data_IF_436903119731
#
_entry.id   IF_436903119731
#
_cell.length_a   1.000
_cell.length_b   1.000
_cell.length_c   1.000
_cell.angle_alpha   90.00
_cell.angle_beta   90.00
_cell.angle_gamma   90.00
#
_symmetry.space_group_name_H-M   'P 1'
#
loop_
_entity.id
_entity.type
_entity.pdbx_description
1 polymer ?
#
# COMPACT_ATOMS: atom_id res chain seq x y z
N UNK A 1 -26.85 10.28 -10.35
CA UNK A 1 -26.91 11.81 -9.76
C UNK A 1 -27.24 11.82 -8.42
N UNK A 2 -27.83 10.29 -7.75
CA UNK A 2 -28.70 10.72 -6.33
C UNK A 2 -27.11 10.85 -5.20
N UNK A 3 -26.32 10.31 -5.46
CA UNK A 3 -25.16 10.13 -4.50
C UNK A 3 -24.37 11.77 -4.84
N UNK A 4 -24.19 12.36 -6.08
CA UNK A 4 -23.36 13.45 -6.17
C UNK A 4 -24.41 14.71 -5.69
N UNK A 5 -25.50 14.44 -6.01
CA UNK A 5 -26.91 14.91 -5.10
C UNK A 5 -26.60 15.19 -3.43
N UNK A 6 -26.54 13.96 -3.11
CA UNK A 6 -26.49 13.92 -1.79
C UNK A 6 -25.22 14.39 -1.48
N UNK A 7 -24.04 14.15 -1.84
CA UNK A 7 -22.33 14.63 -1.50
C UNK A 7 -23.14 16.55 -0.98
N UNK A 8 -23.14 17.07 -2.17
CA UNK A 8 -23.69 18.63 -1.93
C UNK A 8 -24.47 19.10 -0.99
N UNK A 9 -25.62 18.16 -0.92
CA UNK A 9 -26.39 19.08 0.20
C UNK A 9 -25.91 18.54 1.65
N UNK A 10 -24.72 17.45 1.66
CA UNK A 10 -23.78 17.59 2.69
C UNK A 10 -22.35 18.39 2.96
N UNK A 11 -22.69 19.43 1.86
CA UNK A 11 -21.71 20.36 2.07
C UNK A 11 -20.28 20.16 1.53
N UNK A 12 -20.60 18.81 0.68
CA UNK A 12 -19.57 18.69 -0.54
C UNK A 12 -19.39 19.82 -1.34
N UNK A 13 -17.93 19.94 -1.68
CA UNK A 13 -18.09 21.25 -3.20
C UNK A 13 -16.86 20.15 -3.91
N UNK A 14 -17.79 19.93 -5.27
CA UNK A 14 -16.36 19.36 -6.24
C UNK A 14 -16.51 20.51 -7.37
N UNK A 15 -14.98 21.51 -7.78
CA UNK A 15 -14.75 22.22 -8.21
C UNK A 15 -14.39 22.11 -9.52
N UNK A 16 -15.46 21.76 -10.85
CA UNK A 16 -14.51 21.12 -12.29
C UNK A 16 -14.03 19.82 -12.23
N UNK A 17 -14.52 18.98 -11.22
CA UNK A 17 -14.26 17.57 -11.44
C UNK A 17 -15.28 16.48 -10.69
N UNK A 18 -15.69 15.15 -11.00
CA UNK A 18 -16.72 14.71 -10.82
C UNK A 18 -16.30 13.48 -10.81
N UNK A 19 -16.61 11.99 -9.73
CA UNK A 19 -16.16 10.63 -10.34
C UNK A 19 -17.11 10.07 -11.18
N UNK A 20 -16.08 9.07 -11.97
CA UNK A 20 -16.11 8.22 -12.77
C UNK A 20 -15.72 6.95 -12.91
N UNK A 21 -16.99 5.96 -13.27
CA UNK A 21 -16.48 4.52 -13.24
C UNK A 21 -15.06 4.55 -14.25
N UNK A 22 -13.80 3.94 -13.54
CA UNK A 22 -12.59 4.06 -14.20
C UNK A 22 -12.28 2.59 -14.72
N UNK A 23 -12.55 1.62 -16.02
CA UNK A 23 -12.46 0.56 -16.21
C UNK A 23 -11.10 -0.24 -15.52
N UNK A 24 -11.38 -1.36 -15.11
CA UNK A 24 -10.60 -2.05 -13.85
C UNK A 24 -9.81 -1.75 -12.91
N UNK A 25 -10.11 -0.02 -12.37
CA UNK A 25 -9.48 0.26 -11.38
C UNK A 25 -10.58 1.04 -10.77
N UNK A 26 -11.84 1.01 -10.72
CA UNK A 26 -13.20 0.81 -10.03
C UNK A 26 -13.34 2.50 -10.27
N UNK A 27 -13.66 3.50 -8.94
CA UNK A 27 -13.97 4.69 -9.37
C UNK A 27 -12.87 5.33 -9.24
N UNK A 28 -12.79 6.56 -10.24
CA UNK A 28 -11.77 7.51 -10.23
C UNK A 28 -12.49 8.65 -10.00
N UNK A 29 -11.34 9.85 -10.28
CA UNK A 29 -11.94 11.76 -10.16
C UNK A 29 -11.39 11.76 -11.44
N UNK A 30 -12.17 12.70 -12.62
CA UNK A 30 -11.89 13.08 -13.62
C UNK A 30 -12.45 14.99 -13.45
N UNK A 31 -11.60 15.99 -14.49
CA UNK A 31 -11.76 17.14 -14.82
C UNK A 31 -12.79 17.18 -15.44
N UNK A 32 -14.16 17.85 -15.64
CA UNK A 32 -14.95 18.45 -16.14
C UNK A 32 -15.38 19.69 -16.93
N UNK A 33 -13.54 20.28 -16.83
CA UNK A 33 -13.05 21.63 -17.64
C UNK A 33 -11.48 21.67 -17.23
N UNK A 34 -11.48 21.97 -17.90
CA UNK A 34 -9.68 23.09 -18.20
C UNK A 34 -9.48 23.63 -16.05
N UNK A 35 -8.71 22.91 -15.46
CA UNK A 35 -7.94 23.13 -14.11
C UNK A 35 -6.79 23.72 -14.18
N UNK A 36 -6.49 24.61 -12.68
CA UNK A 36 -4.79 25.10 -12.71
C UNK A 36 -4.34 24.71 -11.89
N UNK A 37 -3.12 24.44 -11.85
CA UNK A 37 -2.53 24.07 -10.67
C UNK A 37 -3.17 25.11 -9.42
N UNK A 38 -2.88 24.76 -8.52
CA UNK A 38 -3.15 25.07 -7.26
C UNK A 38 -4.46 25.18 -6.86
N UNK A 39 -5.67 24.94 -7.98
CA UNK A 39 -6.86 25.41 -7.88
C UNK A 39 -7.66 23.89 -6.73
N UNK A 40 -7.98 24.54 -5.57
CA UNK A 40 -9.00 23.44 -4.64
C UNK A 40 -9.90 22.78 -5.47
N UNK A 41 -9.71 21.43 -5.71
CA UNK A 41 -10.84 20.95 -6.67
C UNK A 41 -12.11 19.59 -5.83
N UNK A 42 -11.92 19.77 -4.34
CA UNK A 42 -12.77 19.19 -3.64
C UNK A 42 -12.20 19.58 -2.42
N UNK A 43 -13.60 20.13 -1.97
CA UNK A 43 -13.74 20.29 -0.28
C UNK A 43 -14.74 19.62 0.42
N UNK A 44 -14.09 18.88 1.88
CA UNK A 44 -15.17 17.62 1.92
C UNK A 44 -15.41 17.95 3.60
N UNK A 45 -16.62 18.74 4.22
CA UNK A 45 -16.34 19.15 5.57
C UNK A 45 -16.23 18.46 7.01
N UNK A 46 -15.83 19.11 7.47
CA UNK A 46 -15.28 17.82 9.09
C UNK A 46 -16.53 17.14 9.32
N UNK A 47 -17.54 17.42 9.33
CA UNK A 47 -18.84 16.68 9.50
C UNK A 47 -19.12 15.35 8.92
N UNK A 48 -18.28 14.99 7.76
CA UNK A 48 -18.40 13.67 6.96
C UNK A 48 -17.02 12.95 7.34
N UNK A 49 -16.21 13.13 7.58
CA UNK A 49 -15.14 13.25 8.31
C UNK A 49 -15.33 11.81 8.97
N UNK A 50 -14.39 10.19 8.44
CA UNK A 50 -15.14 9.23 9.53
C UNK A 50 -13.49 8.76 9.84
N UNK A 51 -13.55 9.77 11.07
CA UNK A 51 -12.00 9.34 11.83
C UNK A 51 -12.12 8.89 13.45
N UNK A 52 -11.24 8.74 14.38
CA UNK A 52 -11.55 8.10 15.93
C UNK A 52 -11.92 8.93 16.59
N UNK A 53 -12.59 10.19 16.62
CA UNK A 53 -13.53 10.91 17.34
C UNK A 53 -15.18 11.22 16.92
N UNK A 54 -15.37 10.48 15.84
CA UNK A 54 -16.27 10.60 15.60
C UNK A 54 -16.98 9.49 15.17
N UNK A 55 -16.73 7.88 15.57
CA UNK A 55 -17.17 6.84 16.25
C UNK A 55 -18.03 6.65 17.44
N UNK A 56 -19.59 6.33 17.44
CA UNK A 56 -20.39 6.74 18.06
C UNK A 56 -20.19 6.12 19.66
N UNK A 57 -20.30 6.59 20.64
CA UNK A 57 -20.26 6.27 22.03
C UNK A 57 -20.93 4.93 22.11
N UNK A 58 -21.99 4.27 21.20
CA UNK A 58 -22.74 2.80 21.66
C UNK A 58 -21.59 1.65 20.84
N UNK A 59 -20.96 2.50 19.78
CA UNK A 59 -20.41 1.36 19.65
C UNK A 59 -18.46 1.59 19.58
N UNK A 60 -17.95 2.57 20.48
CA UNK A 60 -16.72 2.59 20.91
C UNK A 60 -16.33 2.30 22.47
N UNK A 61 -17.46 2.41 23.43
CA UNK A 61 -17.85 2.27 24.62
C UNK A 61 -18.05 0.67 24.88
N UNK A 62 -18.30 0.03 23.80
CA UNK A 62 -18.83 -1.39 23.79
C UNK A 62 -17.63 -2.34 23.31
N UNK A 63 -16.12 -1.79 22.61
CA UNK A 63 -15.19 -2.29 22.66
C UNK A 63 -14.31 -1.80 23.70
N UNK A 64 -13.05 -2.87 23.36
CA UNK A 64 -12.24 -2.77 24.80
C UNK A 64 -11.16 -1.69 24.01
N UNK A 65 -10.58 -0.68 25.34
CA UNK A 65 -10.00 0.67 25.17
C UNK A 65 -8.61 0.32 24.42
N UNK A 66 -8.54 -0.65 24.20
CA UNK A 66 -7.13 -0.76 23.30
C UNK A 66 -7.20 -1.48 21.93
N UNK A 67 -8.69 -1.05 21.40
CA UNK A 67 -8.42 -1.05 20.19
C UNK A 67 -8.26 -0.26 19.13
N UNK A 68 -7.28 -1.20 18.46
CA UNK A 68 -7.09 -0.51 17.08
C UNK A 68 -8.11 1.19 16.26
N UNK A 69 -8.19 1.81 16.02
CA UNK A 69 -8.41 2.64 14.84
C UNK A 69 -9.17 2.06 13.87
N UNK A 70 -7.85 1.31 13.20
CA UNK A 70 -8.63 0.45 12.21
C UNK A 70 -9.90 -0.60 12.48
N UNK A 71 -9.69 -1.57 13.26
CA UNK A 71 -10.89 -1.88 13.79
C UNK A 71 -12.42 -1.17 14.51
N UNK A 72 -11.91 -0.14 14.52
CA UNK A 72 -12.84 0.58 15.16
C UNK A 72 -13.79 1.63 13.94
N UNK A 73 -13.09 1.86 13.37
CA UNK A 73 -14.07 2.56 12.00
C UNK A 73 -14.36 1.72 11.10
N UNK A 74 -13.96 -0.01 11.08
CA UNK A 74 -14.38 -0.85 10.60
C UNK A 74 -15.89 -1.19 11.03
N UNK A 75 -15.69 -1.41 12.74
CA UNK A 75 -17.00 -1.59 12.98
C UNK A 75 -18.45 -0.48 13.32
N UNK A 76 -17.31 0.82 12.91
CA UNK A 76 -18.76 2.19 12.63
C UNK A 76 -19.37 1.50 11.43
N UNK A 77 -18.07 1.61 10.15
CA UNK A 77 -18.88 1.49 8.95
C UNK A 77 -19.97 0.04 8.64
N UNK A 78 -19.75 -1.37 9.30
CA UNK A 78 -20.48 -2.33 9.32
C UNK A 78 -21.65 -1.78 9.96
N UNK A 79 -21.39 -1.41 11.09
CA UNK A 79 -22.72 -1.29 12.32
C UNK A 79 -23.70 0.10 11.41
N UNK A 80 -23.02 1.10 11.27
CA UNK A 80 -24.12 2.26 10.95
C UNK A 80 -24.52 2.00 9.31
N UNK A 81 -25.16 1.14 9.21
CA UNK A 81 -25.24 0.70 8.15
C UNK A 81 -26.96 1.38 7.40
N UNK A 82 -27.11 2.06 7.98
CA UNK A 82 -28.79 2.73 8.30
C UNK A 82 -28.67 4.00 8.37
N UNK A 83 -27.24 4.61 8.23
CA UNK A 83 -27.11 5.82 8.49
C UNK A 83 -27.05 6.68 7.26
N UNK A 84 -27.46 7.99 7.20
CA UNK A 84 -27.25 9.19 6.45
C UNK A 84 -25.83 8.84 5.32
N UNK A 85 -24.84 8.22 5.45
CA UNK A 85 -24.24 7.76 4.49
C UNK A 85 -24.42 6.65 3.58
N UNK A 86 -25.65 6.27 4.05
CA UNK A 86 -25.75 4.97 2.90
C UNK A 86 -25.22 5.30 1.56
N UNK A 87 -25.96 6.18 0.46
CA UNK A 87 -25.43 6.41 -0.58
C UNK A 87 -23.53 6.62 -0.85
N UNK A 88 -23.11 7.29 0.28
CA UNK A 88 -21.62 6.74 -0.06
C UNK A 88 -21.15 5.45 0.34
N UNK A 89 -21.88 4.49 1.16
CA UNK A 89 -21.11 3.29 1.07
C UNK A 89 -21.80 2.13 0.10
N UNK A 90 -23.01 2.53 -0.39
CA UNK A 90 -23.63 2.03 -1.64
C UNK A 90 -22.52 2.43 -3.08
N UNK A 91 -21.97 3.39 -2.68
CA UNK A 91 -20.72 3.34 -3.97
C UNK A 91 -18.99 3.10 -3.40
N UNK A 92 -18.96 2.43 -2.45
CA UNK A 92 -18.11 1.89 -2.06
C UNK A 92 -17.94 0.66 -3.30
N UNK A 93 -17.00 -0.13 -3.46
CA UNK A 93 -16.55 -1.66 -4.14
C UNK A 93 -17.55 -2.64 -3.31
N UNK A 94 -17.79 -3.08 -3.92
CA UNK A 94 -17.90 -4.76 -3.05
C UNK A 94 -17.43 -5.44 -2.66
N UNK A 95 -17.33 -6.56 -1.74
CA UNK A 95 -16.50 -7.64 -1.58
C UNK A 95 -16.22 -8.08 -2.39
N UNK A 96 -16.69 -8.73 -3.52
CA UNK A 96 -16.84 -9.25 -4.58
C UNK A 96 -15.61 -8.73 -5.54
N UNK A 97 -15.51 -7.37 -5.64
CA UNK A 97 -14.72 -6.37 -6.35
C UNK A 97 -13.59 -6.65 -5.76
N UNK A 98 -13.52 -6.29 -4.37
CA UNK A 98 -12.57 -6.01 -3.43
C UNK A 98 -11.36 -7.31 -3.65
N UNK A 99 -12.39 -8.59 -3.69
CA UNK A 99 -12.03 -9.59 -3.91
C UNK A 99 -11.08 -10.05 -4.96
N UNK A 100 -11.02 -9.50 -6.35
CA UNK A 100 -10.40 -9.50 -7.55
C UNK A 100 -8.86 -9.24 -7.05
N UNK A 101 -8.84 -7.98 -6.37
CA UNK A 101 -7.38 -7.69 -6.32
C UNK A 101 -6.94 -7.84 -4.84
N UNK A 102 -7.46 -7.86 -3.32
CA UNK A 102 -6.74 -8.07 -2.04
C UNK A 102 -6.58 -9.63 -2.07
N UNK A 103 -5.30 -9.70 -2.03
CA UNK A 103 -4.71 -11.13 -1.38
C UNK A 103 -5.00 -11.65 0.02
N UNK A 104 -5.19 -11.01 0.87
CA UNK A 104 -6.03 -11.46 2.19
C UNK A 104 -7.44 -12.21 1.79
N UNK A 105 -7.97 -11.94 0.05
CA UNK A 105 -9.23 -12.40 0.61
C UNK A 105 -8.97 -13.83 -0.56
N UNK A 106 -8.01 -13.75 -1.20
CA UNK A 106 -7.53 -14.85 -2.25
C UNK A 106 -7.51 -16.43 -1.43
N UNK A 107 -7.37 -17.55 -2.77
CA UNK A 107 -7.08 -19.03 -2.17
C UNK A 107 -5.75 -18.85 -1.34
N UNK A 108 -5.55 -19.82 -0.43
CA UNK A 108 -4.36 -19.71 0.32
C UNK A 108 -2.99 -20.40 -0.16
N UNK A 109 -3.44 -20.71 -1.63
CA UNK A 109 -2.35 -21.32 -2.58
C UNK A 109 -2.23 -19.87 -3.43
N UNK A 110 -3.02 -19.27 -3.79
CA UNK A 110 -2.32 -18.01 -4.35
C UNK A 110 -1.69 -17.41 -3.40
N UNK A 111 -1.87 -17.16 -2.17
CA UNK A 111 -1.33 -16.81 -1.19
C UNK A 111 -0.03 -16.81 -0.85
N UNK A 112 0.46 -18.27 -0.93
CA UNK A 112 2.02 -18.77 -0.89
C UNK A 112 2.73 -18.64 -1.84
N UNK A 113 1.89 -18.15 -3.77
CA UNK A 113 3.07 -17.73 -4.09
C UNK A 113 3.05 -16.11 -4.23
N UNK A 114 2.72 -15.26 -3.69
CA UNK A 114 2.91 -13.84 -3.31
C UNK A 114 4.56 -13.76 -3.12
N UNK A 115 5.42 -13.09 -3.49
CA UNK A 115 6.78 -12.56 -3.50
C UNK A 115 6.63 -12.11 -2.21
N UNK A 116 7.82 -12.73 -0.98
CA UNK A 116 7.89 -12.26 0.41
C UNK A 116 7.61 -11.36 0.90
N UNK A 117 8.02 -9.70 0.50
CA UNK A 117 7.44 -8.90 1.45
C UNK A 117 5.87 -8.64 1.58
N UNK A 118 4.86 -9.23 -0.14
CA UNK A 118 3.81 -9.35 0.47
C UNK A 118 3.30 -9.72 0.88
N UNK A 119 3.58 -11.00 0.69
CA UNK A 119 3.27 -12.39 1.90
C UNK A 119 2.94 -12.02 3.29
N UNK A 120 4.53 -11.60 3.93
CA UNK A 120 4.53 -11.15 5.03
C UNK A 120 3.28 -9.68 5.59
N UNK A 121 3.04 -9.11 4.84
CA UNK A 121 2.36 -8.15 4.44
C UNK A 121 1.01 -8.71 5.15
N UNK A 122 0.30 -9.67 4.39
CA UNK A 122 -0.62 -10.40 4.10
C UNK A 122 -0.92 -11.25 5.03
N UNK A 123 0.22 -11.81 5.64
CA UNK A 123 -0.10 -12.82 6.87
C UNK A 123 -0.49 -11.86 8.34
N UNK A 124 0.14 -10.66 8.08
CA UNK A 124 0.05 -9.35 9.68
C UNK A 124 -1.37 -9.15 9.40
N UNK A 125 -2.01 -8.50 8.27
CA UNK A 125 -3.07 -8.68 7.91
C UNK A 125 -4.13 -9.63 8.59
N UNK A 126 -3.92 -10.95 8.10
CA UNK A 126 -4.64 -11.90 8.41
C UNK A 126 -4.67 -12.02 10.07
N UNK A 127 -3.50 -12.26 11.08
CA UNK A 127 -3.46 -11.78 12.38
C UNK A 127 -4.03 -10.88 12.82
N UNK A 128 -4.37 -9.68 12.46
CA UNK A 128 -4.62 -7.85 12.66
C UNK A 128 -6.28 -8.21 12.86
N UNK A 129 -6.48 -8.94 11.72
CA UNK A 129 -8.29 -9.50 11.57
C UNK A 129 -8.72 -10.50 12.12
N UNK A 130 -8.10 -11.59 12.30
CA UNK A 130 -8.76 -12.47 13.32
C UNK A 130 -8.81 -11.85 14.93
N UNK A 131 -7.63 -11.04 15.33
CA UNK A 131 -7.90 -10.12 16.23
C UNK A 131 -8.93 -9.02 16.65
N UNK A 132 -8.92 -8.32 15.42
CA UNK A 132 -9.88 -7.68 15.75
C UNK A 132 -11.19 -7.90 15.52
N UNK A 133 -11.32 -9.01 14.29
CA UNK A 133 -12.85 -9.71 14.42
C UNK A 133 -13.18 -9.90 15.47
N UNK A 134 -12.00 -11.07 16.54
CA UNK A 134 -13.02 -11.58 17.52
C UNK A 134 -13.47 -10.56 18.65
N UNK A 135 -12.38 -9.01 18.91
CA UNK A 135 -13.39 -8.46 19.60
C UNK A 135 -14.62 -7.74 19.60
N UNK A 136 -14.85 -7.31 17.93
CA UNK A 136 -15.85 -6.81 17.46
C UNK A 136 -16.68 -8.01 17.42
N UNK A 137 -16.98 -9.51 16.83
CA UNK A 137 -18.00 -10.18 17.29
C UNK A 137 -17.82 -10.11 18.88
N UNK A 138 -17.52 -10.36 19.68
CA UNK A 138 -17.98 -10.40 20.93
C UNK A 138 -18.61 -9.43 21.21
N UNK A 139 -18.20 -8.09 20.83
CA UNK A 139 -19.21 -7.02 21.54
C UNK A 139 -20.61 -6.82 21.06
N UNK A 140 -20.55 -7.79 19.55
CA UNK A 140 -21.27 -7.28 18.75
C UNK A 140 -21.73 -8.31 17.69
N UNK A 141 -22.38 -9.37 18.59
CA UNK A 141 -22.25 -11.39 17.97
C UNK A 141 -23.64 -10.92 16.78
N UNK A 142 -24.14 -10.58 16.26
CA UNK A 142 -25.33 -10.25 15.01
C UNK A 142 -24.37 -9.90 14.00
N UNK A 143 -23.10 -8.61 13.86
CA UNK A 143 -22.49 -8.93 12.93
C UNK A 143 -22.18 -10.06 11.76
N UNK A 144 -22.67 -9.70 10.68
CA UNK A 144 -21.56 -11.20 9.93
C UNK A 144 -20.59 -10.69 9.13
N UNK A 145 -19.55 -12.06 9.61
CA UNK A 145 -18.49 -11.99 9.22
C UNK A 145 -17.71 -10.91 8.22
N UNK A 146 -18.41 -11.27 6.65
CA UNK A 146 -18.37 -10.76 5.63
C UNK A 146 -18.44 -9.73 5.72
N UNK A 147 -20.15 -8.73 5.99
CA UNK A 147 -20.03 -7.63 6.42
C UNK A 147 -18.71 -6.76 6.89
N UNK A 148 -18.35 -7.37 7.74
CA UNK A 148 -17.25 -6.89 8.83
C UNK A 148 -15.52 -6.80 7.68
N UNK A 149 -15.39 -7.68 7.12
CA UNK A 149 -14.69 -8.30 6.20
C UNK A 149 -14.01 -7.18 4.58
N UNK A 150 -15.87 -7.01 5.05
CA UNK A 150 -15.46 -5.50 3.42
C UNK A 150 -15.42 -3.96 4.12
N UNK A 151 -15.93 -3.88 5.95
CA UNK A 151 -15.28 -2.70 6.01
C UNK A 151 -14.23 -2.36 6.55
N UNK A 152 -13.52 -3.73 6.81
CA UNK A 152 -11.92 -3.71 7.40
C UNK A 152 -11.40 -3.62 6.18
N UNK A 153 -11.51 -4.06 4.80
CA UNK A 153 -10.86 -3.64 3.64
C UNK A 153 -11.05 -2.47 3.11
N UNK A 154 -11.95 -1.51 3.35
CA UNK A 154 -12.76 -0.23 3.31
C UNK A 154 -11.71 0.47 3.78
N UNK A 155 -11.44 -0.17 5.61
CA UNK A 155 -10.41 0.76 6.45
C UNK A 155 -9.16 1.07 5.55
N UNK A 156 -8.78 -0.27 4.93
CA UNK A 156 -7.27 -0.30 4.73
C UNK A 156 -6.72 0.09 3.46
N UNK A 157 -8.00 0.36 2.10
CA UNK A 157 -7.85 0.90 1.03
C UNK A 157 -7.92 2.07 0.79
N UNK A 158 -8.83 2.47 2.00
CA UNK A 158 -9.70 4.31 1.49
C UNK A 158 -9.52 5.13 2.35
N UNK A 159 -8.50 4.46 3.63
CA UNK A 159 -8.30 5.70 4.83
C UNK A 159 -7.20 6.82 4.64
N UNK A 160 -6.99 7.81 5.05
CA UNK A 160 -6.36 9.12 5.00
C UNK A 160 -5.57 8.96 6.00
N UNK A 161 -4.32 9.54 6.18
CA UNK A 161 -3.85 10.58 7.50
C UNK A 161 -5.00 11.77 7.50
N UNK A 162 -4.96 11.91 8.60
CA UNK A 162 -6.46 13.03 9.25
C UNK A 162 -5.32 13.69 10.10
N UNK A 163 -4.29 14.62 9.55
CA UNK A 163 -3.10 15.40 10.39
C UNK A 163 -4.06 16.91 10.55
N UNK A 164 -4.68 16.88 11.80
CA UNK A 164 -4.84 18.30 12.04
C UNK A 164 -4.32 18.81 13.61
N UNK A 165 -4.05 19.93 13.59
CA UNK A 165 -3.40 20.55 14.74
C UNK A 165 -3.65 19.48 16.11
N UNK A 166 -5.26 18.96 16.27
CA UNK A 166 -5.76 18.63 17.31
C UNK A 166 -5.07 16.99 17.43
N UNK A 167 -5.49 16.14 16.27
CA UNK A 167 -4.94 14.97 16.09
C UNK A 167 -3.39 14.91 15.49
N UNK A 168 -2.40 15.66 15.70
CA UNK A 168 -0.97 15.56 15.98
C UNK A 168 -0.15 15.52 17.33
N UNK A 169 -1.71 15.52 18.28
CA UNK A 169 -1.37 15.42 19.54
C UNK A 169 -0.91 13.50 19.69
N UNK A 170 -2.39 12.80 18.94
CA UNK A 170 -2.24 11.51 18.72
C UNK A 170 -1.48 10.52 18.37
N UNK A 171 -1.16 9.15 18.75
CA UNK A 171 -0.10 8.60 17.85
C UNK A 171 0.16 8.35 16.31
N UNK A 172 0.48 8.52 15.23
CA UNK A 172 0.31 8.44 13.86
C UNK A 172 -0.63 7.50 13.52
N UNK A 173 -0.36 6.11 14.37
CA UNK A 173 -1.01 5.19 13.91
C UNK A 173 -2.91 5.15 14.29
N UNK A 174 -2.97 6.51 15.24
CA UNK A 174 -4.66 6.96 15.85
C UNK A 174 -5.07 7.77 14.68
N UNK A 175 -4.27 8.33 13.56
CA UNK A 175 -4.69 9.95 12.88
C UNK A 175 -5.50 9.08 11.77
N UNK A 176 -5.94 7.78 11.65
CA UNK A 176 -6.50 7.14 9.88
C UNK A 176 -8.16 7.87 9.91
N UNK A 177 -8.55 8.05 8.88
CA UNK A 177 -9.99 8.82 8.56
C UNK A 177 -10.69 8.04 7.21
N UNK A 178 -11.57 7.97 7.21
CA UNK A 178 -12.09 7.77 5.66
C UNK A 178 -12.75 9.57 5.50
N UNK A 179 -12.95 9.61 4.55
CA UNK A 179 -13.03 10.87 3.66
C UNK A 179 -13.69 10.99 2.65
N UNK A 180 -15.19 10.81 3.00
CA UNK A 180 -16.23 10.43 1.77
C UNK A 180 -15.92 11.35 0.45
N UNK A 181 -16.02 10.54 -0.76
CA UNK A 181 -16.17 11.51 -1.92
C UNK A 181 -14.17 11.36 -2.26
N UNK A 182 -13.41 11.66 -1.70
CA UNK A 182 -11.76 11.96 -1.47
C UNK A 182 -11.10 10.55 -1.87
N UNK A 183 -12.20 9.63 -1.40
CA UNK A 183 -11.76 7.55 -1.23
C UNK A 183 -11.80 7.22 -2.67
N UNK A 184 -12.67 8.13 -3.68
CA UNK A 184 -12.22 7.96 -5.06
C UNK A 184 -11.67 8.33 -6.00
N UNK A 185 -10.21 9.33 -5.61
CA UNK A 185 -9.23 9.45 -6.63
C UNK A 185 -8.29 8.22 -6.33
N UNK A 186 -7.79 7.73 -7.27
CA UNK A 186 -6.76 7.04 -7.83
C UNK A 186 -5.24 7.05 -7.42
N UNK A 187 -4.54 6.35 -7.08
CA UNK A 187 -3.01 6.12 -7.20
C UNK A 187 -2.32 6.79 -8.35
N UNK A 188 -1.13 7.26 -8.56
CA UNK A 188 -0.25 7.45 -9.32
C UNK A 188 0.94 7.81 -8.26
N UNK A 189 2.68 8.14 -8.97
CA UNK A 189 4.08 7.98 -8.37
C UNK A 189 4.33 9.81 -7.25
N UNK A 190 2.99 10.35 -8.34
CA UNK A 190 2.78 12.32 -7.90
C UNK A 190 1.02 12.21 -7.93
N UNK A 191 0.82 13.43 -7.32
CA UNK A 191 -0.67 13.55 -7.64
C UNK A 191 -0.83 15.19 -6.73
N UNK A 192 -2.25 15.38 -7.10
CA UNK A 192 -2.79 16.42 -6.02
C UNK A 192 -2.74 16.72 -4.56
N UNK A 193 -2.37 17.86 -4.11
CA UNK A 193 -1.81 18.02 -2.67
C UNK A 193 -3.15 17.93 -2.07
N UNK A 194 -3.17 16.97 -0.84
CA UNK A 194 -3.72 16.82 0.40
C UNK A 194 -4.35 17.17 1.57
N UNK A 195 -5.09 18.13 1.60
CA UNK A 195 -4.84 18.92 2.84
C UNK A 195 -6.39 18.70 4.13
N UNK A 196 -5.52 18.70 5.21
CA UNK A 196 -6.60 18.60 6.34
C UNK A 196 -6.59 20.15 7.42
N UNK A 197 -7.62 20.43 6.89
CA UNK A 197 -8.06 22.08 7.97
C UNK A 197 -8.91 21.54 8.95
N UNK A 198 -8.92 22.84 9.83
CA UNK A 198 -9.81 23.00 10.91
C UNK A 198 -11.82 22.69 10.43
N UNK A 199 -12.16 23.13 8.91
CA UNK A 199 -13.00 23.01 8.24
C UNK A 199 -13.15 22.17 7.65
N UNK A 200 -12.55 21.07 7.28
CA UNK A 200 -12.82 20.05 6.44
C UNK A 200 -11.09 19.26 6.04
N UNK A 201 -11.63 18.39 4.81
CA UNK A 201 -10.26 18.16 4.02
C UNK A 201 -10.56 18.67 2.55
N UNK A 202 -9.15 19.30 2.07
CA UNK A 202 -9.35 19.37 0.54
C UNK A 202 -8.22 18.89 -0.15
N UNK A 203 -8.48 18.92 -1.20
CA UNK A 203 -7.59 18.58 -2.45
C UNK A 203 -7.58 19.65 -3.15
N UNK A 204 -6.12 19.55 -3.69
CA UNK A 204 -5.89 20.74 -4.83
C UNK A 204 -4.77 20.14 -5.41
N UNK A 205 -4.78 21.01 -6.59
CA UNK A 205 -4.95 20.42 -8.25
C UNK A 205 -2.84 20.98 -8.40
N UNK A 206 -2.14 19.55 -8.26
CA UNK A 206 -0.81 19.66 -8.31
C UNK A 206 -0.14 19.91 -9.90
N UNK A 207 -1.26 20.40 -10.70
CA UNK A 207 -0.94 20.29 -12.47
C UNK A 207 -1.75 20.97 -12.81
N UNK A 208 -1.38 21.34 -14.08
CA UNK A 208 -2.85 22.26 -15.03
C UNK A 208 -3.97 20.75 -15.18
N UNK A 209 -4.80 20.50 -15.65
CA UNK A 209 -5.45 19.56 -16.08
C UNK A 209 -6.86 19.49 -17.68
N UNK A 210 -6.85 18.55 -18.47
CA UNK A 210 -7.43 19.50 -19.31
C UNK A 210 -8.81 18.07 -19.33
N UNK A 211 -9.62 18.73 -19.72
CA UNK A 211 -11.31 17.91 -19.54
C UNK A 211 -10.99 16.67 -20.23
N UNK A 212 -11.46 15.79 -19.10
CA UNK A 212 -11.79 13.96 -19.27
C UNK A 212 -10.02 13.73 -18.81
N UNK A 213 -9.69 14.49 -18.14
CA UNK A 213 -8.38 14.03 -17.78
C UNK A 213 -8.29 13.65 -15.78
N UNK A 214 -8.05 12.24 -16.03
CA UNK A 214 -8.36 11.80 -14.75
C UNK A 214 -7.27 11.94 -13.67
N UNK A 215 -7.26 12.67 -12.50
CA UNK A 215 -6.98 13.55 -11.87
C UNK A 215 -6.63 12.05 -10.69
N UNK A 216 -5.52 12.04 -10.08
CA UNK A 216 -4.84 11.15 -8.87
C UNK A 216 -4.50 12.16 -8.19
N UNK A 217 -3.82 11.16 -7.18
CA UNK A 217 -3.52 11.66 -5.58
C UNK A 217 -2.17 10.41 -5.66
N UNK A 218 -1.12 10.77 -4.20
CA UNK A 218 -0.18 10.04 -4.35
C UNK A 218 -0.64 9.09 -2.91
N UNK A 219 -0.77 8.18 -3.19
CA UNK A 219 -1.48 7.17 -1.91
C UNK A 219 0.24 7.08 -0.81
N UNK A 220 1.51 7.40 -1.01
CA UNK A 220 2.65 6.90 -0.82
C UNK A 220 3.81 6.76 -1.47
N UNK A 221 4.45 6.81 -1.05
CA UNK A 221 6.36 6.29 -2.03
C UNK A 221 6.10 4.75 -1.45
N UNK A 222 4.82 3.87 -2.01
CA UNK A 222 5.44 2.31 -1.88
C UNK A 222 5.79 1.48 -2.95
N UNK A 223 6.27 0.21 -2.65
CA UNK A 223 6.53 -0.88 -3.74
C UNK A 223 5.37 -1.39 -4.11
N UNK A 224 5.24 -2.00 -5.26
CA UNK A 224 4.22 -2.65 -5.81
C UNK A 224 4.42 -3.87 -4.96
N UNK A 225 4.93 -4.19 -4.42
CA UNK A 225 4.82 -5.72 -3.23
C UNK A 225 3.39 -5.41 -1.89
N UNK A 226 3.77 -3.74 -1.51
CA UNK A 226 2.83 -3.13 -0.71
C UNK A 226 1.58 -2.49 -1.63
N UNK A 227 1.26 -2.16 -2.41
CA UNK A 227 0.65 -1.54 -3.32
C UNK A 227 -0.62 -3.18 -3.53
N UNK A 228 -0.26 -4.25 -4.03
CA UNK A 228 -0.55 -5.00 -4.15
C UNK A 228 -1.32 -5.60 -3.11
N UNK A 229 -0.66 -5.88 -1.85
CA UNK A 229 -1.12 -6.33 -0.86
C UNK A 229 -2.05 -5.43 0.15
N UNK A 230 -1.70 -4.18 0.35
CA UNK A 230 -2.52 -3.00 1.02
C UNK A 230 -4.16 -2.83 0.42
N UNK A 231 -3.57 -2.88 -0.83
CA UNK A 231 -4.53 -1.84 -2.49
C UNK A 231 -4.90 -2.95 -3.16
N UNK A 232 -4.37 -3.69 -3.26
CA UNK A 232 -5.03 -4.65 -4.63
C UNK A 232 -4.61 -4.67 -5.81
N UNK A 233 -3.84 -3.62 -5.83
CA UNK A 233 -3.36 -3.45 -7.49
C UNK A 233 -1.58 -3.62 -7.64
N UNK A 234 -1.48 -3.48 -9.31
CA UNK A 234 -0.12 -3.45 -9.39
C UNK A 234 0.31 -2.39 -10.56
N UNK A 235 0.50 -1.29 -10.59
CA UNK A 235 0.73 -0.38 -11.28
C UNK A 235 2.09 -1.15 -12.34
N UNK A 236 1.31 -0.25 -13.83
CA UNK A 236 2.50 -1.15 -14.59
C UNK A 236 3.59 -0.26 -14.47
N UNK A 237 3.61 0.97 -14.11
CA UNK A 237 4.73 1.96 -13.61
C UNK A 237 4.59 2.40 -12.33
N UNK A 238 5.76 2.29 -11.63
CA UNK A 238 6.10 3.11 -10.52
C UNK A 238 7.61 3.18 -10.19
N UNK A 239 7.67 4.26 -9.78
CA UNK A 239 9.08 5.02 -9.85
C UNK A 239 9.56 4.66 -8.33
N UNK A 240 8.46 4.39 -7.28
CA UNK A 240 8.93 3.79 -6.06
C UNK A 240 9.15 2.42 -5.69
N UNK A 241 8.86 1.47 -6.89
CA UNK A 241 9.35 0.37 -6.70
C UNK A 241 10.43 -0.26 -6.60
N UNK A 242 10.43 -1.11 -5.27
CA UNK A 242 11.30 -2.14 -5.35
C UNK A 242 11.40 -3.38 -4.96
N UNK A 243 13.03 -4.27 -5.39
CA UNK A 243 12.79 -5.87 -5.43
C UNK A 243 13.58 -6.38 -4.36
N UNK A 244 12.71 -6.91 -3.39
CA UNK A 244 13.73 -7.43 -2.28
C UNK A 244 14.06 -8.68 -2.50
N UNK A 245 15.79 -8.92 -2.10
CA UNK A 245 16.57 -9.92 -2.50
C UNK A 245 17.25 -10.53 -1.30
N UNK A 246 16.24 -10.93 -0.65
CA UNK A 246 16.38 -11.31 1.26
C UNK A 246 16.55 -12.92 1.01
N UNK A 247 15.65 -13.72 0.20
CA UNK A 247 15.95 -14.88 -0.37
C UNK A 247 17.20 -15.61 -1.10
N UNK A 248 17.53 -14.54 -1.63
CA UNK A 248 19.34 -14.94 -2.28
C UNK A 248 19.99 -14.30 -1.53
N UNK A 249 20.14 -13.48 -1.05
CA UNK A 249 21.13 -12.49 0.21
C UNK A 249 21.43 -13.96 1.62
N UNK A 250 19.99 -13.31 2.39
CA UNK A 250 20.21 -14.30 3.66
C UNK A 250 20.57 -15.74 3.77
N UNK A 251 20.23 -16.29 2.38
CA UNK A 251 20.68 -17.67 2.78
C UNK A 251 22.61 -17.77 2.65
N UNK A 252 23.27 -16.72 2.10
CA UNK A 252 24.61 -16.56 1.87
C UNK A 252 25.16 -15.97 2.87
N UNK A 253 24.43 -15.50 4.11
CA UNK A 253 25.52 -14.68 4.86
C UNK A 253 25.33 -15.68 5.90
N UNK A 254 26.36 -15.71 6.92
CA UNK A 254 26.60 -16.49 8.11
C UNK A 254 25.86 -15.97 9.64
N UNK A 255 25.89 -16.93 10.51
CA UNK A 255 25.27 -16.47 11.28
C UNK A 255 25.85 -15.45 12.45
N UNK A 256 27.25 -15.40 12.10
CA UNK A 256 28.85 -13.68 12.71
C UNK A 256 28.09 -12.81 11.31
N UNK A 257 27.89 -13.28 10.57
CA UNK A 257 27.76 -11.62 9.48
C UNK A 257 26.53 -11.27 9.49
N UNK A 258 25.41 -12.03 10.04
CA UNK A 258 24.35 -11.77 9.97
C UNK A 258 24.07 -10.71 11.44
N UNK A 259 24.72 -11.31 12.52
CA UNK A 259 24.56 -10.75 13.62
C UNK A 259 25.34 -9.05 13.69
N UNK A 260 26.84 -9.00 12.80
CA UNK A 260 27.37 -8.22 12.41
C UNK A 260 26.47 -7.07 11.72
N UNK A 261 25.50 -7.75 11.04
CA UNK A 261 24.70 -6.40 10.20
C UNK A 261 23.67 -6.24 11.33
N UNK A 262 23.04 -6.98 11.79
CA UNK A 262 22.08 -6.45 12.82
C UNK A 262 22.29 -5.75 14.04
N UNK A 263 23.48 -5.76 14.50
CA UNK A 263 24.48 -4.54 15.61
C UNK A 263 24.64 -3.96 14.88
N UNK A 264 24.27 -3.34 13.46
CA UNK A 264 24.93 -2.21 12.63
C UNK A 264 23.37 -1.64 12.19
N UNK A 265 22.32 -2.36 12.53
CA UNK A 265 20.84 -2.17 11.62
C UNK A 265 20.59 -1.73 10.65
N UNK A 266 21.72 -3.02 9.45
CA UNK A 266 21.90 -3.17 8.55
C UNK A 266 21.57 -4.44 8.02
N UNK A 267 20.93 -5.48 8.74
CA UNK A 267 20.07 -6.66 8.28
C UNK A 267 18.81 -6.72 7.85
N UNK A 268 18.56 -6.56 6.88
CA UNK A 268 17.50 -6.95 5.79
C UNK A 268 16.29 -5.48 5.83
N UNK A 269 15.16 -5.28 5.33
CA UNK A 269 15.24 -5.76 3.96
C UNK A 269 16.13 -5.50 2.75
N UNK A 270 17.03 -6.28 1.68
CA UNK A 270 17.72 -6.15 0.87
C UNK A 270 17.35 -5.80 -0.36
N UNK A 271 17.00 -4.72 -0.43
CA UNK A 271 15.97 -4.21 -1.53
C UNK A 271 16.98 -3.49 -2.93
N UNK A 272 16.51 -3.79 -4.57
CA UNK A 272 17.48 -3.24 -5.25
C UNK A 272 16.12 -2.57 -5.65
N UNK A 273 16.63 -1.28 -6.39
CA UNK A 273 15.22 0.02 -6.75
C UNK A 273 15.90 -0.40 -8.15
N UNK A 274 15.21 1.14 -8.91
CA UNK A 274 15.01 0.92 -10.40
C UNK A 274 16.52 2.25 -11.04
N UNK A 275 17.23 2.91 -9.64
CA UNK A 275 18.38 3.61 -10.22
C UNK A 275 19.40 3.39 -9.34
N UNK A 276 19.51 2.59 -8.55
CA UNK A 276 20.93 2.01 -8.01
C UNK A 276 21.11 0.48 -8.17
N UNK A 277 22.45 0.05 -7.64
CA UNK A 277 22.83 -1.24 -7.83
C UNK A 277 22.50 -2.33 -6.12
N UNK A 278 21.18 -1.20 -5.91
CA UNK A 278 20.72 -1.61 -4.46
C UNK A 278 21.00 -0.25 -2.82
N UNK A 279 20.14 -0.97 -2.34
CA UNK A 279 20.23 0.38 -0.90
C UNK A 279 21.43 -0.16 0.09
N UNK A 280 21.27 0.95 1.07
CA UNK A 280 23.00 1.20 1.46
C UNK A 280 23.11 -0.38 2.43
N UNK A 281 21.69 -1.09 3.20
CA UNK A 281 21.69 -2.43 3.89
C UNK A 281 21.89 -4.01 2.41
N UNK A 282 21.63 -3.84 1.09
CA UNK A 282 22.02 -4.62 0.49
C UNK A 282 23.70 -4.09 -0.26
N UNK A 283 24.75 -2.97 -0.57
CA UNK A 283 25.12 -2.93 -0.34
C UNK A 283 26.42 -3.50 1.05
N UNK A 284 26.08 -3.12 2.04
CA UNK A 284 27.07 -3.62 3.17
C UNK A 284 26.60 -5.03 3.14
N UNK A 285 25.43 -5.81 2.79
CA UNK A 285 25.57 -7.18 2.77
C UNK A 285 26.43 -8.26 2.03
N UNK A 286 26.37 -7.55 0.61
CA UNK A 286 27.38 -7.96 -0.57
C UNK A 286 28.66 -7.86 -0.60
N UNK A 287 29.43 -6.24 -0.09
CA UNK A 287 30.76 -6.51 1.00
C UNK A 287 31.03 -7.10 1.65
N UNK A 288 30.73 -8.02 2.94
CA UNK A 288 30.45 -8.60 3.69
C UNK A 288 30.46 -10.01 3.28
N UNK A 289 29.75 -10.60 1.91
CA UNK A 289 29.90 -11.53 1.61
C UNK A 289 31.16 -12.11 0.13
N UNK A 290 31.48 -10.32 -0.26
CA UNK A 290 33.40 -10.70 -0.64
C UNK A 290 34.23 -10.29 0.14
N UNK A 291 35.28 -10.56 -0.48
CA UNK A 291 36.57 -10.56 0.35
C UNK A 291 37.33 -9.15 0.77
N UNK A 292 36.37 -8.30 0.96
CA UNK A 292 37.02 -7.35 1.97
C UNK A 292 37.45 -7.19 3.01
N UNK A 293 38.03 -6.91 3.79
CA UNK A 293 38.66 -6.66 4.91
C UNK A 293 37.46 -5.95 6.04
N UNK A 294 37.76 -6.33 7.45
CA UNK A 294 36.96 -5.72 8.25
C UNK A 294 36.82 -4.50 8.80
N UNK A 295 38.18 -3.60 8.58
CA UNK A 295 38.41 -2.32 8.48
C UNK A 295 37.83 -1.45 7.13
N UNK A 296 37.68 -2.16 5.69
CA UNK A 296 37.39 -1.62 4.83
C UNK A 296 35.88 -1.55 4.41
N UNK A 297 35.31 -2.54 4.93
CA UNK A 297 33.71 -2.62 5.51
C UNK A 297 33.12 -2.00 5.94
N UNK A 298 34.20 -1.37 7.44
CA UNK A 298 33.64 -0.25 8.22
C UNK A 298 33.94 0.97 7.05
N UNK A 299 35.18 0.94 6.51
CA UNK A 299 35.50 2.93 6.52
C UNK A 299 34.36 3.16 4.99
N UNK A 300 33.31 1.72 4.65
CA UNK A 300 32.43 1.80 3.72
C UNK A 300 31.14 2.72 4.44
N UNK A 301 30.81 2.59 5.68
CA UNK A 301 29.75 2.65 6.39
C UNK A 301 29.82 3.91 6.85
N UNK A 302 31.18 4.78 6.68
CA UNK A 302 31.21 5.92 7.72
C UNK A 302 31.51 7.28 6.45
N UNK A 303 31.99 6.35 5.33
CA UNK A 303 32.29 7.37 3.64
C UNK A 303 31.56 7.01 2.84
N UNK A 304 30.39 7.56 2.31
CA UNK A 304 29.80 7.88 1.34
C UNK A 304 30.38 7.42 -0.36
N UNK A 305 31.74 8.26 -0.14
CA UNK A 305 32.60 7.98 -1.37
C UNK A 305 33.71 6.39 -1.44
N UNK A 306 34.04 5.78 -0.22
CA UNK A 306 34.88 4.74 -0.32
C UNK A 306 34.44 3.44 -1.20
N UNK A 307 33.66 3.14 -2.36
CA UNK A 307 32.85 2.17 -2.64
C UNK A 307 33.43 1.69 -3.80
N UNK A 308 34.82 1.50 -4.11
CA UNK A 308 35.70 1.33 -5.05
C UNK A 308 36.66 0.06 -4.70
N UNK A 309 36.45 -0.17 -3.58
CA UNK A 309 37.38 -1.60 -3.09
C UNK A 309 36.27 -3.09 -3.16
N UNK A 310 37.07 -3.97 -3.63
CA UNK A 310 35.95 -5.30 -3.67
C UNK A 310 34.68 -5.14 -4.93
N UNK A 311 34.92 -3.90 -5.43
CA UNK A 311 33.56 -3.57 -6.80
C UNK A 311 33.72 -4.67 -7.36
N UNK A 312 34.20 -5.26 -8.49
CA UNK A 312 34.19 -6.27 -9.23
C UNK A 312 33.48 -7.70 -8.33
N UNK A 313 34.82 -7.89 -7.30
CA UNK A 313 33.71 -9.05 -6.71
C UNK A 313 32.16 -8.73 -6.61
N UNK A 314 32.07 -7.39 -6.20
CA UNK A 314 30.27 -7.83 -5.63
C UNK A 314 29.48 -7.29 -6.80
N UNK A 315 29.97 -6.66 -7.60
CA UNK A 315 28.92 -7.21 -8.61
C UNK A 315 28.72 -8.02 -9.86
N UNK A 316 29.78 -9.20 -9.67
CA UNK A 316 30.21 -10.50 -9.68
C UNK A 316 29.26 -11.78 -8.86
N UNK A 317 29.21 -11.30 -7.58
CA UNK A 317 28.47 -11.84 -7.01
C UNK A 317 27.09 -11.21 -7.10
N UNK A 318 26.60 -10.01 -7.09
CA UNK A 318 25.00 -9.55 -7.08
C UNK A 318 24.57 -10.46 -8.81
N UNK A 319 25.49 -10.15 -9.64
CA UNK A 319 25.43 -10.89 -10.76
C UNK A 319 24.81 -11.84 -10.96
N UNK A 320 25.27 -12.73 -10.32
CA UNK A 320 24.91 -14.32 -9.68
C UNK A 320 23.77 -14.23 -8.73
N UNK A 321 23.45 -13.79 -8.12
CA UNK A 321 22.44 -13.50 -7.19
C UNK A 321 21.32 -13.42 -7.99
N UNK A 322 20.95 -12.47 -9.05
CA UNK A 322 20.37 -11.79 -9.60
C UNK A 322 19.89 -12.97 -10.85
N UNK A 323 20.85 -13.39 -11.32
CA UNK A 323 20.44 -14.74 -12.26
C UNK A 323 19.86 -15.47 -11.51
N UNK A 324 20.53 -16.32 -10.55
CA UNK A 324 19.03 -16.70 -9.67
C UNK A 324 17.76 -16.27 -9.30
N UNK A 325 18.33 -14.98 -8.71
CA UNK A 325 16.46 -14.42 -8.59
C UNK A 325 15.76 -14.94 -9.70
N UNK A 326 15.78 -14.38 -10.94
CA UNK A 326 15.14 -14.38 -12.34
C UNK A 326 15.09 -15.77 -12.41
N UNK A 327 15.52 -16.53 -12.60
CA UNK A 327 14.93 -18.35 -12.25
C UNK A 327 13.93 -18.33 -11.51
N UNK A 328 13.55 -17.94 -10.16
CA UNK A 328 12.46 -18.33 -9.53
C UNK A 328 11.78 -17.18 -9.81
N UNK A 329 11.99 -16.02 -10.35
CA UNK A 329 10.94 -15.71 -10.87
C UNK A 329 10.33 -16.29 -11.90
N UNK A 330 10.61 -16.30 -12.88
CA UNK A 330 10.45 -17.30 -14.46
C UNK A 330 9.61 -18.17 -13.86
N UNK A 331 10.10 -19.10 -12.61
CA UNK A 331 9.37 -20.39 -12.68
C UNK A 331 8.00 -20.42 -11.67
N UNK A 332 7.79 -18.80 -10.84
CA UNK A 332 6.82 -18.63 -10.33
C UNK A 332 5.40 -17.97 -11.60
N UNK A 333 6.37 -17.51 -12.34
CA UNK A 333 5.35 -17.17 -13.08
C UNK A 333 4.16 -18.08 -13.76
N UNK A 334 5.31 -19.41 -14.24
CA UNK A 334 5.07 -20.08 -14.69
C UNK A 334 3.85 -21.43 -13.39
N UNK A 335 4.99 -21.24 -12.45
CA UNK A 335 3.70 -21.84 -11.42
C UNK A 335 2.23 -21.28 -11.37
N UNK A 336 2.36 -20.16 -11.51
CA UNK A 336 1.27 -19.37 -11.14
C UNK A 336 0.21 -19.27 -12.35
N UNK A 337 0.70 -19.57 -13.22
CA UNK A 337 -0.33 -19.44 -14.43
C UNK A 337 -1.13 -21.04 -14.83
N UNK A 338 -0.40 -21.80 -14.05
CA UNK A 338 -0.73 -23.41 -13.86
C UNK A 338 -1.92 -23.64 -12.86
N UNK A 339 -2.27 -23.15 -11.96
CA UNK A 339 -2.83 -22.89 -10.78
C UNK A 339 -4.23 -22.46 -10.87
N UNK A 340 -4.66 -23.93 -10.55
CA UNK A 340 -6.52 -23.84 -10.69
C UNK A 340 -7.61 -23.31 -9.81
N UNK A 341 -6.61 -22.64 -8.58
CA UNK A 341 -7.24 -22.32 -7.88
C UNK A 341 -7.30 -20.89 -8.13
N UNK A 342 -8.60 -20.32 -7.10
CA UNK A 342 -8.93 -18.62 -7.82
C UNK A 342 -9.60 -17.90 -8.83
N UNK A 343 -9.79 -16.96 -8.94
CA UNK A 343 -10.05 -16.08 -10.28
C UNK A 343 -8.87 -15.96 -11.26
N UNK A 344 -9.28 -16.01 -12.39
CA UNK A 344 -8.00 -15.82 -13.29
C UNK A 344 -7.25 -14.36 -12.98
N UNK A 345 -8.48 -13.21 -12.99
CA UNK A 345 -7.74 -12.01 -12.82
C UNK A 345 -6.34 -12.24 -11.32
N UNK A 346 -6.91 -12.82 -10.23
CA UNK A 346 -6.04 -12.76 -9.41
C UNK A 346 -4.92 -13.25 -9.79
N UNK A 347 -5.03 -14.86 -10.35
CA UNK A 347 -3.76 -15.15 -11.48
C UNK A 347 -2.78 -14.64 -12.04
N UNK A 348 -3.70 -13.32 -12.72
CA UNK A 348 -2.92 -12.81 -13.60
C UNK A 348 -2.08 -11.36 -13.18
N UNK A 349 -2.86 -10.73 -12.26
CA UNK A 349 -2.54 -10.04 -11.37
C UNK A 349 -1.02 -10.46 -10.51
N UNK A 350 -1.10 -11.53 -9.82
CA UNK A 350 0.14 -12.38 -9.29
C UNK A 350 1.30 -12.17 -10.13
N UNK A 351 1.09 -12.93 -11.41
CA UNK A 351 1.68 -12.90 -12.21
C UNK A 351 2.04 -12.00 -13.11
N UNK A 352 1.72 -10.89 -13.31
CA UNK A 352 2.10 -9.27 -13.81
C UNK A 352 3.47 -8.82 -12.34
N UNK A 353 3.29 -9.24 -11.47
CA UNK A 353 3.93 -8.84 -10.47
C UNK A 353 5.47 -9.38 -10.18
N UNK A 354 5.27 -10.66 -10.59
CA UNK A 354 6.41 -11.76 -10.78
C UNK A 354 7.42 -11.18 -11.95
N UNK A 355 6.59 -10.88 -13.20
CA UNK A 355 6.63 -10.16 -14.37
C UNK A 355 7.57 -9.14 -14.31
N UNK A 356 7.09 -8.08 -13.72
CA UNK A 356 7.79 -7.03 -12.97
C UNK A 356 9.02 -7.21 -12.22
N UNK A 357 8.97 -7.80 -11.34
CA UNK A 357 10.76 -8.52 -10.59
C UNK A 357 11.49 -9.26 -11.48
N UNK A 358 11.40 -9.88 -12.40
CA UNK A 358 12.04 -10.46 -13.58
C UNK A 358 12.38 -9.50 -14.51
N UNK A 359 11.70 -8.07 -14.78
CA UNK A 359 12.09 -6.99 -15.50
C UNK A 359 13.28 -6.28 -15.24
N UNK A 360 12.68 -6.05 -13.73
CA UNK A 360 13.35 -4.94 -12.56
C UNK A 360 14.91 -5.46 -12.23
N UNK A 361 15.26 -6.99 -12.16
CA UNK A 361 16.73 -8.17 -12.54
C UNK A 361 17.33 -7.98 -13.57
N UNK A 362 16.47 -8.00 -14.53
CA UNK A 362 17.30 -8.06 -15.67
C UNK A 362 17.81 -6.81 -16.03
N UNK A 363 17.09 -5.40 -15.88
CA UNK A 363 17.55 -4.22 -15.88
C UNK A 363 18.59 -4.30 -14.98
N UNK A 364 18.84 -4.68 -13.48
CA UNK A 364 19.88 -4.40 -12.85
C UNK A 364 21.00 -5.19 -13.45
N UNK A 365 20.82 -6.39 -14.08
CA UNK A 365 22.06 -6.76 -14.50
C UNK A 365 22.65 -6.15 -15.72
N UNK A 366 21.64 -5.44 -16.43
CA UNK A 366 22.53 -4.72 -17.68
C UNK A 366 23.39 -3.41 -16.89
N UNK A 367 22.70 -3.27 -16.06
CA UNK A 367 23.58 -2.39 -15.56
C UNK A 367 25.36 -2.52 -14.61
N UNK A 368 25.36 -4.19 -14.91
CA UNK A 368 25.93 -4.36 -14.14
C UNK A 368 27.35 -4.98 -15.26
#
# INVERSE_FOLDING_TARGET
MEFLDWAKSKGVVLHGVSPTKTPGRGSGMVACRRLKEGEDILSVPTGLIRSLHTVPRHISGKLPSDTSIHALLAADLTISAASELSLWRDSLPTLAELSIGIPLTWHERLQQFLPKPARNIVENQQHSFRRDWARVAKSFPHLQRDDYLHSWLIINTRSFYYTTPQMETYPSTDRLALVPIADGFNHADTGCEVNSTTDGYVVSADREYDLGQEIFISYGTHTNDFLLAEYGFVPMENKWDQTCLDDVILPRLSPAQKKILRDRELLGPFLLDTVTLGCRKTQAALRLLCPCSRPQWEAFLDDEGCGQHCREAMNELLKSLLVEFSATARKAVREVAELEVGQAAQRELLGRRWRQIEVAISQAIMRL
#
